data_IF_770736456077
#
_entry.id   IF_770736456077
#
_cell.length_a   1.000
_cell.length_b   1.000
_cell.length_c   1.000
_cell.angle_alpha   90.00
_cell.angle_beta   90.00
_cell.angle_gamma   90.00
#
_symmetry.space_group_name_H-M   'P 1'
#
loop_
_entity.id
_entity.type
_entity.pdbx_description
1 polymer ?
#
# COMPACT_ATOMS: atom_id res chain seq x y z
N UNK A 1 -11.33 0.31 20.08
CA UNK A 1 -10.84 -0.06 18.92
C UNK A 1 -10.84 1.00 17.47
N UNK A 2 -9.29 1.72 17.62
CA UNK A 2 -9.25 2.67 16.54
C UNK A 2 -9.18 1.94 14.92
N UNK A 3 -9.85 2.27 13.82
CA UNK A 3 -9.71 1.76 12.74
C UNK A 3 -8.54 2.24 12.09
N UNK A 4 -7.72 1.61 11.40
CA UNK A 4 -6.74 2.01 9.89
C UNK A 4 -7.88 3.20 9.04
N UNK A 5 -7.60 4.03 8.92
CA UNK A 5 -8.16 4.77 7.93
C UNK A 5 -7.71 4.17 6.33
N UNK A 6 -6.58 3.38 5.96
CA UNK A 6 -6.65 3.09 4.53
C UNK A 6 -6.19 3.88 3.63
N UNK A 7 -6.06 5.07 4.38
CA UNK A 7 -5.20 6.56 3.35
C UNK A 7 -4.14 6.35 2.99
N UNK A 8 -3.50 6.34 1.64
CA UNK A 8 -2.76 6.71 1.32
C UNK A 8 -1.61 8.23 1.50
N UNK A 9 -0.24 8.31 1.78
CA UNK A 9 -0.31 9.77 2.01
C UNK A 9 0.97 10.03 1.40
N UNK A 10 1.51 11.28 0.50
CA UNK A 10 2.60 11.34 -0.35
C UNK A 10 2.71 13.09 -0.40
N UNK A 11 3.97 13.97 -0.34
CA UNK A 11 3.90 15.01 -0.27
C UNK A 11 3.46 16.20 0.25
N UNK A 12 2.85 15.59 2.04
CA UNK A 12 1.92 16.10 2.65
C UNK A 12 0.27 15.82 2.11
N UNK A 13 0.00 15.47 1.27
CA UNK A 13 -1.39 15.31 1.52
C UNK A 13 -1.94 13.61 1.24
N UNK A 14 -2.92 13.39 1.66
CA UNK A 14 -3.87 12.23 1.95
C UNK A 14 -4.87 11.94 1.01
N UNK A 15 -4.51 10.39 0.54
CA UNK A 15 -5.83 10.49 -0.42
C UNK A 15 -6.45 9.09 -0.10
N UNK A 16 -7.87 9.06 0.26
CA UNK A 16 -8.84 8.18 0.35
C UNK A 16 -9.37 7.38 -0.73
N UNK A 17 -9.93 6.19 -0.64
CA UNK A 17 -10.32 5.62 -1.40
C UNK A 17 -10.46 3.54 -1.05
N UNK A 18 -9.26 3.71 -0.27
CA UNK A 18 -9.52 2.23 -0.30
C UNK A 18 -10.19 2.11 1.63
N UNK A 19 -9.72 0.64 1.57
CA UNK A 19 -11.21 0.52 2.53
C UNK A 19 -10.16 0.82 4.27
N UNK A 20 -10.83 0.36 5.21
CA UNK A 20 -10.64 0.68 6.69
C UNK A 20 -9.99 -0.69 6.56
N UNK A 21 -9.31 -0.75 7.84
CA UNK A 21 -8.78 -2.18 8.50
C UNK A 21 -9.07 -1.96 10.10
N UNK A 22 -9.05 -2.99 10.55
CA UNK A 22 -9.19 -2.98 11.86
C UNK A 22 -8.01 -4.01 12.61
N UNK A 23 -7.57 -4.37 13.91
CA UNK A 23 -6.98 -4.83 14.37
C UNK A 23 -6.66 -6.72 14.36
N UNK A 24 -5.75 -6.74 13.67
CA UNK A 24 -5.70 -8.66 13.43
C UNK A 24 -5.84 -8.94 12.07
N UNK A 25 -6.14 -7.79 10.94
CA UNK A 25 -6.13 -7.87 9.59
C UNK A 25 -4.78 -7.98 8.70
N UNK A 26 -4.60 -8.87 7.85
CA UNK A 26 -3.40 -9.00 7.31
C UNK A 26 -3.18 -7.63 6.52
N UNK A 27 -1.88 -6.56 6.29
CA UNK A 27 -1.69 -5.24 5.22
C UNK A 27 -0.41 -5.69 4.87
N UNK A 28 -0.67 -5.59 3.79
CA UNK A 28 0.05 -6.26 2.67
C UNK A 28 0.53 -4.69 1.31
N UNK A 29 1.68 -5.07 1.27
CA UNK A 29 1.95 -4.01 -0.39
C UNK A 29 3.05 -5.23 -0.89
N UNK A 30 2.26 -4.77 -2.44
CA UNK A 30 3.58 -5.61 -3.43
C UNK A 30 4.11 -4.29 -3.89
N UNK A 31 5.52 -4.57 -4.35
CA UNK A 31 6.75 -4.04 -5.34
C UNK A 31 6.71 -4.46 -6.73
N UNK A 32 5.89 -3.95 -7.60
CA UNK A 32 7.08 -4.66 -9.26
C UNK A 32 7.56 -3.58 -9.82
N UNK A 33 8.98 -4.01 -9.20
CA UNK A 33 10.34 -3.13 -9.65
C UNK A 33 10.75 -3.35 -11.06
N UNK A 34 9.60 -4.36 -11.88
CA UNK A 34 10.24 -4.95 -13.13
C UNK A 34 9.59 -4.61 -14.57
N UNK A 35 8.57 -3.60 -14.06
CA UNK A 35 7.45 -2.93 -14.96
C UNK A 35 7.90 -1.55 -15.07
N UNK A 36 7.92 -1.19 -16.18
CA UNK A 36 7.69 0.52 -16.72
C UNK A 36 6.28 1.14 -16.98
N UNK A 37 5.72 1.86 -16.19
CA UNK A 37 6.00 2.40 -14.78
C UNK A 37 6.30 1.19 -13.99
N UNK A 38 7.29 1.40 -12.60
CA UNK A 38 7.03 0.33 -11.38
C UNK A 38 5.83 1.34 -10.65
N UNK A 39 5.59 -0.44 -9.70
CA UNK A 39 3.87 -0.25 -9.03
C UNK A 39 4.01 -0.67 -7.73
N UNK A 40 3.36 0.37 -6.79
CA UNK A 40 2.94 -0.23 -5.25
C UNK A 40 1.79 -0.23 -5.20
N UNK A 41 1.15 -1.73 -4.98
CA UNK A 41 -0.12 -2.37 -4.80
C UNK A 41 -0.24 -2.97 -3.15
N UNK A 42 -1.20 -1.83 -2.77
CA UNK A 42 -2.05 -2.26 -1.39
C UNK A 42 -3.02 -3.46 -1.11
N UNK A 43 -2.90 -4.00 -0.65
CA UNK A 43 -4.13 -5.54 0.13
C UNK A 43 -4.25 -5.01 1.31
N UNK A 44 -5.40 -5.69 1.58
CA UNK A 44 -5.82 -5.83 3.00
C UNK A 44 -6.94 -7.54 3.24
N UNK A 45 -6.11 -8.47 4.01
CA UNK A 45 -6.51 -9.65 4.15
C UNK A 45 -7.07 -10.39 2.74
N UNK A 46 -5.64 -10.11 1.81
CA UNK A 46 -5.64 -10.96 0.42
C UNK A 46 -6.53 -9.79 -0.75
N UNK A 47 -7.39 -9.07 -0.40
CA UNK A 47 -8.56 -8.22 -0.48
C UNK A 47 -7.62 -6.61 -1.45
N UNK A 48 -7.28 -6.52 -3.11
CA UNK A 48 -6.98 -5.71 -3.63
C UNK A 48 -7.36 -3.83 -3.14
N UNK A 49 -6.38 -3.61 -2.77
CA UNK A 49 -7.03 -1.93 -2.41
C UNK A 49 -7.17 -1.29 -4.16
N UNK A 50 -7.71 -0.10 -4.39
CA UNK A 50 -8.31 0.25 -5.51
C UNK A 50 -7.33 1.46 -5.91
N UNK A 51 -6.46 2.25 -5.12
CA UNK A 51 -5.39 3.17 -5.35
C UNK A 51 -4.23 2.76 -4.99
N UNK A 52 -3.55 2.66 -6.11
CA UNK A 52 -1.94 2.15 -6.05
C UNK A 52 -1.34 3.43 -6.40
N UNK A 53 -0.13 2.63 -6.47
CA UNK A 53 1.40 4.03 -6.84
C UNK A 53 1.68 3.83 -7.88
N UNK A 54 2.35 4.11 -8.93
CA UNK A 54 3.39 4.08 -10.30
C UNK A 54 4.35 5.05 -10.13
N UNK A 55 5.41 4.55 -11.08
CA UNK A 55 6.78 5.07 -11.14
C UNK A 55 7.57 5.13 -9.58
N UNK A 56 7.19 4.63 -8.67
CA UNK A 56 8.02 4.32 -7.52
C UNK A 56 9.33 4.66 -8.11
N UNK A 57 10.26 5.19 -7.06
CA UNK A 57 11.56 5.16 -7.24
C UNK A 57 12.67 3.50 -7.69
N UNK A 58 13.71 3.52 -8.20
CA UNK A 58 14.18 2.03 -8.54
C UNK A 58 15.33 1.36 -7.20
N UNK A 59 14.85 2.48 -6.14
CA UNK A 59 15.33 1.88 -4.79
C UNK A 59 14.29 2.19 -3.90
N UNK A 60 13.88 1.61 -3.14
CA UNK A 60 12.88 1.32 -1.75
C UNK A 60 13.68 0.69 -0.64
N UNK A 61 12.80 1.71 0.75
CA UNK A 61 12.83 0.56 1.34
C UNK A 61 11.24 0.52 2.61
N UNK A 62 10.91 -0.38 2.76
CA UNK A 62 9.69 -0.82 3.68
C UNK A 62 10.19 -0.18 4.61
N UNK A 63 9.09 0.83 5.78
CA UNK A 63 9.27 0.93 6.85
C UNK A 63 7.61 1.24 7.35
N UNK A 64 7.67 0.62 8.85
CA UNK A 64 6.60 0.59 9.77
C UNK A 64 6.63 1.11 10.66
N UNK A 65 5.45 1.91 11.53
CA UNK A 65 5.73 2.79 12.56
C UNK A 65 4.41 2.42 13.24
N UNK A 66 4.50 2.70 14.68
CA UNK A 66 3.33 2.79 15.55
C UNK A 66 3.22 4.04 16.75
N UNK A 67 2.11 4.54 16.58
CA UNK A 67 1.51 6.04 16.93
C UNK A 67 1.72 5.60 18.26
N UNK A 68 0.35 5.03 18.47
CA UNK A 68 0.08 4.54 20.07
C UNK A 68 0.61 3.67 21.02
N UNK A 69 0.34 3.38 21.90
CA UNK A 69 1.23 2.66 23.36
C UNK A 69 0.29 1.40 22.99
N UNK A 70 1.13 0.56 23.69
CA UNK A 70 1.15 -0.49 23.51
C UNK A 70 0.74 -1.33 21.95
N UNK A 71 1.01 -0.58 20.77
CA UNK A 71 0.35 -0.87 19.60
C UNK A 71 1.58 -1.70 18.90
N UNK A 72 1.23 -2.58 18.35
CA UNK A 72 2.75 -3.72 17.77
C UNK A 72 1.92 -4.04 16.64
N UNK A 73 2.86 -4.71 15.99
CA UNK A 73 2.69 -5.67 14.12
C UNK A 73 3.34 -6.57 14.63
N UNK A 74 3.19 -7.40 13.67
CA UNK A 74 4.11 -8.97 13.05
C UNK A 74 4.15 -8.85 12.02
N UNK A 75 5.32 -8.79 11.50
CA UNK A 75 5.82 -9.28 9.78
C UNK A 75 5.37 -10.79 9.79
N UNK A 76 4.15 -11.08 9.40
CA UNK A 76 3.98 -12.60 9.04
C UNK A 76 4.49 -13.24 7.88
N UNK A 77 5.03 -12.37 6.45
CA UNK A 77 5.72 -12.62 5.31
C UNK A 77 6.56 -11.34 4.93
N UNK A 78 7.59 -12.04 4.09
CA UNK A 78 8.35 -11.37 2.71
C UNK A 78 8.71 -12.21 1.84
N UNK A 79 8.24 -12.05 0.75
CA UNK A 79 8.28 -12.96 -0.14
C UNK A 79 8.79 -12.06 -1.51
N UNK A 80 9.77 -12.78 -2.48
CA UNK A 80 9.98 -12.13 -4.25
C UNK A 80 9.03 -13.01 -4.77
N UNK A 81 7.90 -12.48 -5.48
CA UNK A 81 6.86 -13.16 -6.91
C UNK A 81 8.28 -13.05 -8.10
N UNK A 82 7.34 -13.76 -8.90
CA UNK A 82 8.29 -13.52 -10.23
C UNK A 82 7.13 -13.30 -11.02
N UNK A 83 6.09 -12.83 -10.66
CA UNK A 83 4.98 -11.98 -11.31
C UNK A 83 3.90 -11.12 -10.11
N UNK A 84 3.74 -10.16 -10.52
CA UNK A 84 2.63 -9.61 -9.68
C UNK A 84 1.27 -10.23 -9.28
N UNK A 85 0.78 -10.34 -8.23
CA UNK A 85 -0.42 -10.88 -7.95
C UNK A 85 -1.67 -10.28 -8.43
N UNK A 86 -1.43 -8.71 -7.97
CA UNK A 86 -2.48 -7.77 -8.88
C UNK A 86 -2.67 -7.82 -9.71
N UNK A 87 -4.11 -8.07 -9.65
CA UNK A 87 -5.14 -8.30 -11.19
C UNK A 87 -5.85 -7.09 -11.15
N UNK A 88 -5.90 -5.96 -10.64
CA UNK A 88 -6.68 -4.50 -10.77
C UNK A 88 -7.99 -4.45 -10.30
N UNK A 89 -8.38 -3.90 -9.86
CA UNK A 89 -10.05 -3.49 -9.38
C UNK A 89 -10.31 -2.51 -10.20
N UNK A 90 -12.19 -2.52 -10.46
CA UNK A 90 -12.78 -1.83 -11.04
C UNK A 90 -12.79 -0.14 -10.26
N UNK A 91 -12.71 0.89 -10.63
CA UNK A 91 -12.61 2.11 -10.38
C UNK A 91 -11.53 2.33 -9.68
N UNK A 92 -10.12 1.69 -9.85
CA UNK A 92 -8.79 1.69 -9.14
C UNK A 92 -8.14 2.99 -9.62
N UNK A 93 -8.09 3.98 -8.58
CA UNK A 93 -6.65 5.21 -9.04
C UNK A 93 -5.15 5.39 -9.02
N UNK A 94 -4.52 4.81 -10.45
CA UNK A 94 -3.46 5.15 -10.16
C UNK A 94 -2.62 6.71 -9.56
N UNK A 95 -1.74 6.68 -8.52
CA UNK A 95 -0.88 7.97 -8.08
C UNK A 95 0.63 7.70 -8.43
N UNK A 96 0.63 8.65 -9.22
CA UNK A 96 2.40 8.98 -9.74
C UNK A 96 3.52 9.42 -8.74
N UNK A 97 4.06 8.93 -8.20
CA UNK A 97 5.15 9.13 -7.49
C UNK A 97 5.75 10.28 -7.59
N UNK A 98 6.20 11.15 -6.41
CA UNK A 98 6.88 12.28 -6.80
C UNK A 98 5.67 13.87 -6.96
N UNK A 99 4.58 13.49 -7.41
CA UNK A 99 3.57 14.47 -7.35
C UNK A 99 2.83 14.45 -6.65
N UNK A 100 2.07 15.59 -6.55
CA UNK A 100 0.63 15.91 -5.42
C UNK A 100 -0.52 15.41 -6.21
N UNK A 101 -1.60 14.87 -4.97
CA UNK A 101 -2.30 13.59 -5.40
C UNK A 101 -3.75 14.49 -4.97
N UNK A 102 -4.22 15.34 -5.81
CA UNK A 102 -5.01 15.97 -5.70
C UNK A 102 -6.35 15.03 -5.73
#
# INVERSE_FOLDING_TARGET
MIKGLGNLAHINEYTKGNQKYDDGQEIAVEVDMTTAPRRATFFVDDVEQPNYVIDIPEAIRFWAFTEYESSSFTVTKFHRFVQSTAEGVYGSKAFQWGKSWN
#
